data_IF_622154652271
#
_entry.id   IF_622154652271
#
_cell.length_a   1.000
_cell.length_b   1.000
_cell.length_c   1.000
_cell.angle_alpha   90.00
_cell.angle_beta   90.00
_cell.angle_gamma   90.00
#
_symmetry.space_group_name_H-M   'P 1'
#
loop_
_entity.id
_entity.type
_entity.pdbx_description
1 polymer ?
#
# COMPACT_ATOMS: atom_id res chain seq x y z
N UNK A 1 12.45 23.12 1.50
CA UNK A 1 11.73 23.69 1.52
C UNK A 1 11.44 24.40 -0.49
N UNK A 2 10.22 24.32 -0.57
CA UNK A 2 9.44 24.97 -2.12
C UNK A 2 8.55 25.79 -1.24
N UNK A 3 8.02 26.84 -2.40
CA UNK A 3 7.43 27.65 -2.47
C UNK A 3 6.05 27.77 -3.86
N UNK A 4 5.28 27.43 -3.67
CA UNK A 4 4.30 27.97 -5.13
C UNK A 4 2.89 28.22 -4.90
N UNK A 5 2.13 28.54 -5.85
CA UNK A 5 0.72 28.70 -5.59
C UNK A 5 -0.23 26.99 -5.35
N UNK A 6 -1.00 27.00 -4.81
CA UNK A 6 -1.60 25.72 -4.67
C UNK A 6 -2.82 25.15 -5.95
N UNK A 7 -2.84 23.84 -6.31
CA UNK A 7 -3.18 23.59 -7.77
C UNK A 7 -4.20 22.06 -7.44
N UNK A 8 -5.56 22.05 -7.04
CA UNK A 8 -6.20 20.85 -7.31
C UNK A 8 -5.63 19.96 -8.04
N UNK A 9 -5.48 19.01 -8.41
CA UNK A 9 -4.62 17.28 -9.47
C UNK A 9 -5.78 16.16 -9.53
N UNK A 10 -6.77 16.54 -8.59
CA UNK A 10 -7.36 15.19 -8.31
C UNK A 10 -6.65 14.06 -7.55
N UNK A 11 -6.56 12.76 -8.18
CA UNK A 11 -5.86 11.86 -8.06
C UNK A 11 -4.95 11.71 -8.72
N UNK A 12 -3.92 12.56 -9.20
CA UNK A 12 -2.84 12.96 -9.63
C UNK A 12 -2.25 12.14 -11.05
N UNK A 13 -3.62 11.35 -11.54
CA UNK A 13 -3.44 10.39 -12.90
C UNK A 13 -2.91 11.44 -13.95
N UNK A 14 -2.55 10.88 -15.18
CA UNK A 14 -2.14 11.19 -16.12
C UNK A 14 -3.14 12.05 -16.55
N UNK A 15 -4.67 11.15 -17.16
CA UNK A 15 -5.61 11.96 -17.56
C UNK A 15 -6.24 12.84 -16.64
N UNK A 16 -5.27 13.22 -15.16
CA UNK A 16 -6.30 14.24 -14.57
C UNK A 16 -5.13 15.17 -14.99
N UNK A 17 -3.97 15.78 -15.65
CA UNK A 17 -3.17 16.22 -15.64
C UNK A 17 -3.43 17.11 -16.93
N UNK A 18 -3.94 15.91 -18.08
CA UNK A 18 -4.51 16.39 -19.41
C UNK A 18 -6.01 17.10 -19.49
N UNK A 19 -6.90 17.04 -18.32
CA UNK A 19 -8.10 17.45 -17.92
C UNK A 19 -7.52 19.08 -17.82
N UNK A 20 -6.43 19.25 -16.71
CA UNK A 20 -6.20 20.63 -16.31
C UNK A 20 -5.47 21.20 -17.74
N UNK A 21 -4.85 20.28 -18.35
CA UNK A 21 -4.52 21.37 -19.95
C UNK A 21 -5.29 21.66 -20.21
N UNK A 22 -6.58 21.44 -20.42
CA UNK A 22 -7.84 21.52 -21.81
C UNK A 22 -8.06 22.49 -20.77
N UNK A 23 -8.63 22.66 -19.47
CA UNK A 23 -9.16 23.32 -18.79
C UNK A 23 -8.05 25.07 -18.64
N UNK A 24 -6.84 24.67 -19.18
CA UNK A 24 -6.18 26.08 -19.43
C UNK A 24 -5.35 26.18 -17.98
N UNK A 25 -5.19 25.23 -16.93
CA UNK A 25 -4.45 25.37 -15.93
C UNK A 25 -2.93 24.72 -15.96
N UNK A 26 -2.05 25.45 -15.58
CA UNK A 26 -0.69 24.70 -15.49
C UNK A 26 -0.10 24.89 -14.35
N UNK A 27 0.69 23.36 -14.34
CA UNK A 27 1.06 23.51 -12.65
C UNK A 27 2.41 23.54 -12.06
N UNK A 28 2.90 23.73 -13.55
CA UNK A 28 4.96 24.05 -13.45
C UNK A 28 4.97 25.16 -13.06
N UNK A 29 5.94 24.99 -11.50
CA UNK A 29 6.51 25.68 -10.56
C UNK A 29 5.27 25.88 -9.37
N UNK A 30 3.92 25.01 -9.21
CA UNK A 30 3.49 25.06 -8.57
C UNK A 30 3.44 23.91 -7.59
N UNK A 31 2.64 24.24 -6.49
CA UNK A 31 2.58 22.71 -5.20
C UNK A 31 1.07 21.97 -6.09
N UNK A 32 1.18 20.75 -5.91
CA UNK A 32 0.21 20.06 -6.26
C UNK A 32 -1.06 19.73 -5.56
N UNK A 33 -2.17 19.76 -4.88
CA UNK A 33 -2.79 18.87 -3.72
C UNK A 33 -3.46 17.79 -4.28
N UNK A 34 -3.51 16.58 -4.20
CA UNK A 34 -3.59 15.11 -4.40
C UNK A 34 -4.36 14.82 -3.23
N UNK A 35 -5.58 13.89 -3.76
CA UNK A 35 -6.12 12.60 -3.10
C UNK A 35 -5.40 11.48 -3.44
N UNK A 36 -5.27 10.28 -2.32
CA UNK A 36 -4.96 9.46 -2.60
C UNK A 36 -5.73 8.18 -3.33
N UNK A 37 -5.08 7.64 -3.93
CA UNK A 37 -6.27 6.41 -4.62
C UNK A 37 -6.22 6.59 -6.03
N UNK A 38 -6.50 5.34 -6.30
CA UNK A 38 -6.59 5.24 -7.80
C UNK A 38 -5.14 4.35 -8.59
N UNK A 39 -4.02 5.36 -8.35
CA UNK A 39 -2.98 4.84 -8.75
C UNK A 39 -2.19 4.72 -7.31
N UNK A 40 -0.78 4.26 -7.90
CA UNK A 40 -0.28 4.14 -6.22
C UNK A 40 0.86 5.83 -6.64
N UNK A 41 0.65 6.10 -5.72
CA UNK A 41 1.63 7.86 -4.81
C UNK A 41 3.01 8.01 -5.21
N UNK A 42 3.33 7.15 -5.50
CA UNK A 42 4.72 6.87 -6.33
C UNK A 42 4.61 7.38 -7.74
N UNK A 43 3.73 6.80 -8.49
CA UNK A 43 3.65 7.64 -9.71
C UNK A 43 2.57 9.22 -9.64
N UNK A 44 1.67 8.81 -8.89
CA UNK A 44 1.39 10.58 -8.58
C UNK A 44 2.20 11.45 -8.02
N UNK A 45 3.14 10.92 -7.72
CA UNK A 45 4.41 12.08 -7.40
C UNK A 45 5.19 11.91 -8.69
N UNK A 46 5.22 11.21 -9.40
CA UNK A 46 6.04 11.33 -10.63
C UNK A 46 5.56 12.13 -11.67
N UNK A 47 4.23 11.68 -12.32
CA UNK A 47 3.28 12.54 -13.17
C UNK A 47 3.58 13.84 -12.47
N UNK A 48 3.24 14.43 -11.08
CA UNK A 48 3.42 15.64 -10.70
C UNK A 48 4.56 16.74 -10.81
N UNK A 49 5.84 15.68 -10.77
CA UNK A 49 7.21 15.73 -10.89
C UNK A 49 7.20 16.56 -12.81
N UNK A 50 6.85 15.17 -13.61
CA UNK A 50 6.75 15.60 -14.99
C UNK A 50 6.28 16.06 -15.75
N UNK A 51 5.10 16.82 -15.25
CA UNK A 51 4.10 18.10 -15.33
C UNK A 51 4.60 19.42 -14.74
N UNK A 52 5.90 19.17 -14.18
CA UNK A 52 6.65 20.51 -13.43
C UNK A 52 6.06 21.27 -11.91
N UNK A 53 5.38 20.37 -11.55
CA UNK A 53 5.19 20.64 -9.99
C UNK A 53 6.75 20.63 -9.23
N UNK A 54 6.55 21.96 -8.50
CA UNK A 54 7.51 22.03 -7.38
C UNK A 54 7.49 20.96 -6.03
N UNK A 55 5.89 20.54 -5.58
CA UNK A 55 6.24 19.56 -5.25
C UNK A 55 4.64 19.34 -5.00
N UNK A 56 4.56 18.31 -3.63
CA UNK A 56 2.68 17.16 -3.85
C UNK A 56 2.59 17.24 -2.54
N UNK A 57 1.16 17.82 -2.14
CA UNK A 57 0.59 17.57 -0.67
C UNK A 57 -0.44 16.47 -1.40
N UNK A 58 -0.68 15.25 -0.24
CA UNK A 58 -1.19 13.70 -0.25
C UNK A 58 -2.69 14.28 0.95
N UNK A 59 -3.95 14.11 0.51
CA UNK A 59 -4.76 14.03 1.62
C UNK A 59 -5.86 12.70 1.71
N UNK A 60 -6.76 12.05 2.24
CA UNK A 60 -7.04 10.79 1.93
C UNK A 60 -8.30 11.39 1.87
N UNK A 61 -9.29 11.39 1.07
CA UNK A 61 -10.57 11.90 0.72
C UNK A 61 -11.77 11.38 1.36
N UNK A 62 -12.25 11.87 2.07
CA UNK A 62 -13.44 11.75 3.22
C UNK A 62 -14.69 10.35 2.89
N UNK A 63 -14.75 10.83 1.11
CA UNK A 63 -15.69 10.22 0.22
C UNK A 63 -15.31 8.74 0.63
N UNK A 64 -13.80 8.47 0.40
CA UNK A 64 -13.46 6.86 0.49
C UNK A 64 -13.14 6.69 1.97
N UNK A 65 -12.40 7.23 2.74
CA UNK A 65 -12.28 6.89 4.27
C UNK A 65 -13.33 6.96 5.50
N UNK A 66 -13.91 8.40 5.36
CA UNK A 66 -15.01 8.28 6.07
C UNK A 66 -16.75 8.51 5.82
N UNK A 67 -17.20 7.75 4.70
CA UNK A 67 -18.29 7.42 4.30
C UNK A 67 -19.66 7.64 4.89
N UNK A 68 -19.00 7.37 6.07
CA UNK A 68 -20.22 7.55 7.46
C UNK A 68 -20.41 8.86 7.64
N UNK A 69 -19.74 10.22 7.68
CA UNK A 69 -19.52 11.19 7.40
C UNK A 69 -17.94 11.97 8.06
N UNK A 70 -17.72 12.85 8.76
CA UNK A 70 -16.48 13.91 9.18
C UNK A 70 -16.82 14.28 10.48
N UNK A 71 -17.89 14.02 10.93
CA UNK A 71 -18.05 14.47 12.70
C UNK A 71 -17.79 13.22 13.36
N UNK A 72 -17.01 14.00 14.89
CA UNK A 72 -16.03 12.61 15.81
C UNK A 72 -17.40 11.26 15.93
N UNK A 73 -18.68 11.38 16.15
CA UNK A 73 -19.27 10.01 16.59
C UNK A 73 -19.28 9.64 14.97
N UNK A 74 -18.85 9.42 14.01
CA UNK A 74 -18.67 8.92 12.75
C UNK A 74 -17.63 8.26 12.13
N UNK A 75 -16.54 8.61 13.06
CA UNK A 75 -15.13 8.41 12.74
C UNK A 75 -14.56 7.77 13.97
N UNK A 76 -13.16 6.84 14.03
CA UNK A 76 -12.17 6.84 15.28
C UNK A 76 -12.41 7.65 16.21
N UNK A 77 -12.61 7.54 17.51
CA UNK A 77 -12.47 6.22 18.17
C UNK A 77 -13.95 5.18 17.97
N UNK A 78 -15.16 5.85 17.21
CA UNK A 78 -16.04 5.51 17.75
C UNK A 78 -16.99 4.70 16.33
N UNK A 79 -15.91 4.97 15.44
CA UNK A 79 -16.29 3.97 14.56
C UNK A 79 -14.75 3.28 13.71
N UNK A 80 -14.58 2.42 12.55
CA UNK A 80 -13.40 1.95 11.81
C UNK A 80 -12.91 3.10 10.91
N UNK A 81 -13.83 4.45 11.06
CA UNK A 81 -13.30 5.40 9.78
C UNK A 81 -12.51 6.24 10.02
N UNK A 82 -11.80 6.82 9.41
CA UNK A 82 -10.40 7.83 9.76
C UNK A 82 -11.07 9.07 10.29
N UNK A 83 -10.08 9.58 11.33
CA UNK A 83 -10.57 11.19 11.86
C UNK A 83 -9.85 12.63 11.37
N UNK A 84 -10.18 13.41 10.98
CA UNK A 84 -9.89 14.73 10.39
C UNK A 84 -8.39 15.23 10.23
N UNK A 85 -7.92 14.38 11.31
CA UNK A 85 -6.76 14.68 11.51
C UNK A 85 -5.55 13.24 10.90
N UNK A 86 -6.58 12.39 10.73
CA UNK A 86 -6.00 11.01 10.57
C UNK A 86 -4.93 11.39 9.30
N UNK A 87 -3.77 10.68 9.35
CA UNK A 87 -2.85 10.81 8.02
C UNK A 87 -2.20 9.53 7.72
N UNK A 88 -2.41 9.09 6.15
CA UNK A 88 -1.52 7.97 5.74
C UNK A 88 -0.65 8.14 5.05
N UNK A 89 0.36 7.49 5.83
CA UNK A 89 1.42 7.31 5.79
C UNK A 89 1.61 6.46 4.25
N UNK A 90 3.04 6.22 4.17
CA UNK A 90 3.27 5.42 2.94
C UNK A 90 4.89 5.95 1.82
N UNK A 91 5.51 4.80 1.41
CA UNK A 91 6.83 5.01 0.75
C UNK A 91 6.12 5.38 -0.48
N UNK A 92 6.63 6.34 -1.26
CA UNK A 92 6.82 7.35 -2.33
C UNK A 92 7.80 6.73 -3.78
N UNK A 93 8.94 6.20 -3.42
CA UNK A 93 9.80 5.23 -3.89
C UNK A 93 9.32 4.28 -4.94
N UNK A 94 9.70 4.15 -6.28
CA UNK A 94 8.89 3.63 -7.58
C UNK A 94 9.59 2.16 -7.89
N UNK A 95 10.92 1.97 -7.19
CA UNK A 95 11.23 0.78 -7.13
C UNK A 95 11.37 -0.17 -6.23
N UNK A 96 11.47 -1.53 -6.49
CA UNK A 96 11.82 -2.74 -5.32
C UNK A 96 12.76 -2.29 -4.40
N UNK A 97 13.20 -3.22 -3.04
CA UNK A 97 14.03 -3.46 -2.44
C UNK A 97 14.84 -1.87 -2.15
N UNK A 98 16.61 -2.40 -1.71
CA UNK A 98 17.20 -1.06 -1.51
C UNK A 98 17.61 -0.23 -2.81
N UNK A 99 17.01 1.24 -2.47
CA UNK A 99 17.06 1.97 -3.73
C UNK A 99 19.11 1.84 -4.05
N UNK A 100 20.11 1.66 -3.02
CA UNK A 100 21.13 2.06 -2.99
C UNK A 100 21.92 0.52 -4.20
N UNK A 101 20.83 -0.43 -3.85
CA UNK A 101 21.81 -2.41 -4.83
C UNK A 101 20.83 -2.64 -5.45
N UNK A 102 20.33 -1.94 -6.62
CA UNK A 102 19.13 -2.32 -7.68
C UNK A 102 20.11 -3.69 -7.81
N UNK A 103 18.99 -4.73 -8.06
CA UNK A 103 19.30 -5.73 -8.69
C UNK A 103 20.37 -6.85 -7.86
N UNK A 104 20.91 -6.54 -6.96
CA UNK A 104 22.12 -7.45 -5.82
C UNK A 104 21.67 -7.09 -4.49
N UNK A 105 22.25 -8.15 -3.81
CA UNK A 105 21.77 -8.00 -2.56
C UNK A 105 22.33 -7.12 -1.26
N UNK A 106 21.84 -6.47 -0.60
CA UNK A 106 21.93 -5.33 0.59
C UNK A 106 22.85 -6.20 1.67
N UNK A 107 24.05 -6.79 1.04
CA UNK A 107 24.65 -7.21 2.27
C UNK A 107 26.02 -6.67 2.60
N UNK A 108 26.45 -7.22 3.67
CA UNK A 108 27.51 -6.53 4.06
C UNK A 108 29.23 -6.64 3.31
N UNK A 109 29.53 -5.31 2.89
CA UNK A 109 30.44 -5.23 1.69
C UNK A 109 29.69 -5.45 0.52
N UNK A 110 28.43 -5.45 0.10
CA UNK A 110 27.72 -4.83 -1.24
C UNK A 110 28.39 -3.79 -1.88
N UNK A 111 28.81 -3.23 -3.07
CA UNK A 111 28.89 -2.31 -3.46
C UNK A 111 27.07 -1.97 -3.62
N UNK A 112 27.49 0.07 -3.48
CA UNK A 112 25.72 0.55 -2.89
C UNK A 112 26.51 1.93 -3.99
N UNK A 113 25.47 1.97 -4.53
CA UNK A 113 25.63 3.50 -5.69
C UNK A 113 25.28 4.45 -5.24
N UNK A 114 25.77 5.73 -5.41
CA UNK A 114 25.41 7.15 -4.70
C UNK A 114 23.70 7.52 -4.73
N UNK A 115 23.36 7.82 -3.64
CA UNK A 115 22.10 8.13 -3.23
C UNK A 115 21.39 9.34 -4.55
N UNK A 116 22.21 10.30 -5.18
CA UNK A 116 21.87 11.35 -6.05
C UNK A 116 21.79 10.29 -7.62
N UNK A 117 22.37 9.39 -7.41
CA UNK A 117 22.32 8.45 -9.19
C UNK A 117 20.70 7.54 -8.86
N UNK A 118 20.55 7.09 -7.59
CA UNK A 118 19.49 6.43 -7.13
C UNK A 118 17.91 7.19 -7.30
N UNK A 119 17.06 6.17 -7.81
CA UNK A 119 15.89 6.81 -8.62
C UNK A 119 15.03 6.84 -7.33
N UNK A 120 15.30 7.78 -6.69
CA UNK A 120 14.63 8.63 -5.96
C UNK A 120 13.63 9.46 -6.27
N UNK A 121 12.80 10.09 -5.38
CA UNK A 121 11.68 11.04 -5.81
C UNK A 121 12.34 12.56 -5.68
N UNK A 122 12.14 12.84 -6.58
CA UNK A 122 13.20 14.48 -6.90
C UNK A 122 12.44 16.06 -6.46
N UNK A 123 11.12 15.86 -6.17
CA UNK A 123 10.50 17.14 -5.59
C UNK A 123 9.77 16.28 -4.49
N UNK A 124 9.30 17.42 -2.89
CA UNK A 124 8.93 17.06 -1.84
C UNK A 124 7.72 16.60 -1.60
N UNK A 125 7.27 15.55 -0.90
CA UNK A 125 5.64 15.36 -0.89
C UNK A 125 5.40 15.64 0.50
N UNK A 126 4.21 15.34 1.22
CA UNK A 126 3.91 15.38 2.29
C UNK A 126 2.36 15.06 2.04
N UNK A 127 2.12 14.01 3.18
CA UNK A 127 0.62 13.79 3.54
C UNK A 127 0.33 14.91 4.46
N UNK A 128 -0.85 15.33 4.47
CA UNK A 128 -1.84 15.78 5.85
C UNK A 128 -3.37 15.07 5.97
N UNK A 129 -3.70 15.32 6.93
CA UNK A 129 -5.14 15.01 7.38
C UNK A 129 -6.19 15.76 6.50
N UNK A 130 -7.41 15.11 5.85
CA UNK A 130 -8.39 15.35 5.56
C UNK A 130 -8.94 17.01 5.48
N UNK A 131 -8.96 17.30 7.22
CA UNK A 131 -9.19 19.03 8.29
C UNK A 131 -8.43 19.68 7.10
N UNK A 132 -6.78 19.62 7.43
CA UNK A 132 -6.24 20.44 6.90
C UNK A 132 -6.47 20.89 5.43
N UNK A 133 -6.26 19.56 4.27
CA UNK A 133 -6.53 19.05 3.34
C UNK A 133 -7.91 20.37 3.09
N UNK A 134 -8.86 20.09 3.87
CA UNK A 134 -10.47 21.11 3.41
C UNK A 134 -10.39 22.00 3.32
N UNK A 135 -9.92 22.67 4.42
CA UNK A 135 -9.19 24.31 4.82
C UNK A 135 -8.50 24.77 3.55
N UNK A 136 -7.73 23.68 2.52
CA UNK A 136 -6.80 24.23 2.24
C UNK A 136 -7.66 25.07 0.61
N UNK A 137 -7.66 23.38 0.36
CA UNK A 137 -8.96 23.34 -0.77
C UNK A 137 -10.26 24.73 -0.78
N UNK A 138 -10.95 24.63 0.48
CA UNK A 138 -11.79 25.78 0.30
C UNK A 138 -11.77 27.01 -0.09
N UNK A 139 -10.34 27.26 0.30
CA UNK A 139 -9.73 29.15 0.05
C UNK A 139 -9.15 28.84 -1.89
N UNK A 140 -9.18 27.84 -2.25
CA UNK A 140 -8.06 27.68 -3.76
C UNK A 140 -9.52 28.28 -4.71
N UNK A 141 -8.32 29.47 -5.19
CA UNK A 141 -9.12 30.44 -6.33
C UNK A 141 -9.47 29.70 -7.78
N UNK A 142 -9.68 30.83 -8.79
CA UNK A 142 -9.49 30.26 -10.33
C UNK A 142 -10.89 29.08 -11.28
N UNK A 143 -11.05 28.37 -11.44
CA UNK A 143 -11.97 27.62 -12.27
C UNK A 143 -12.99 26.34 -11.17
N UNK A 144 -13.64 26.17 -11.34
CA UNK A 144 -14.54 24.90 -10.75
C UNK A 144 -13.79 24.07 -10.99
N UNK A 145 -13.90 23.23 -10.45
CA UNK A 145 -13.16 21.85 -10.74
C UNK A 145 -14.15 21.09 -11.54
N UNK A 146 -14.19 20.17 -12.32
CA UNK A 146 -15.20 19.40 -12.97
C UNK A 146 -15.79 18.38 -12.15
N UNK A 147 -17.41 18.04 -12.27
CA UNK A 147 -17.70 17.55 -11.43
C UNK A 147 -17.78 15.93 -10.63
N UNK A 148 -16.94 15.55 -11.76
CA UNK A 148 -16.45 14.45 -11.20
C UNK A 148 -15.40 14.17 -10.63
N UNK A 149 -14.52 15.20 -10.12
CA UNK A 149 -13.73 15.41 -9.35
C UNK A 149 -14.36 15.75 -7.69
N UNK A 150 -15.53 16.35 -7.70
CA UNK A 150 -16.09 16.29 -6.34
C UNK A 150 -15.95 15.21 -5.45
N UNK A 151 -15.57 15.49 -4.11
CA UNK A 151 -15.79 14.43 -3.23
C UNK A 151 -17.13 14.55 -2.21
N UNK A 152 -16.67 14.32 -1.23
CA UNK A 152 -17.57 14.79 -0.15
C UNK A 152 -17.97 16.37 -0.23
N UNK A 153 -16.58 17.22 -0.81
CA UNK A 153 -16.86 18.80 -1.09
C UNK A 153 -17.38 19.15 -2.47
N UNK A 154 -18.38 20.03 -1.97
CA UNK A 154 -18.99 21.05 -3.45
C UNK A 154 -18.19 22.41 -3.41
N UNK A 155 -18.42 22.87 -4.95
CA UNK A 155 -17.91 23.92 -4.94
C UNK A 155 -16.35 23.90 -4.74
N UNK A 156 -15.62 23.21 -5.38
CA UNK A 156 -13.87 23.50 -5.29
C UNK A 156 -13.84 23.72 -6.64
N UNK A 157 -13.05 24.30 -6.30
CA UNK A 157 -11.96 25.52 -7.78
C UNK A 157 -10.74 24.60 -8.05
N UNK A 158 -10.00 24.67 -8.59
CA UNK A 158 -8.34 23.80 -8.96
C UNK A 158 -7.64 24.55 -9.04
N UNK A 159 -7.49 25.78 -8.71
CA UNK A 159 -6.55 26.72 -8.39
C UNK A 159 -6.09 27.94 -9.66
N UNK A 160 -4.90 27.78 -10.19
CA UNK A 160 -3.86 28.23 -9.45
C UNK A 160 -4.07 29.16 -8.50
N UNK A 161 -3.59 28.85 -7.12
CA UNK A 161 -3.54 30.04 -6.26
C UNK A 161 -5.15 30.12 -5.44
N UNK A 162 -5.50 31.13 -4.19
CA UNK A 162 -6.30 31.20 -3.17
C UNK A 162 -7.34 32.22 -4.20
N UNK A 163 -8.77 32.08 -3.67
CA UNK A 163 -9.52 33.12 -4.26
C UNK A 163 -9.50 34.77 -4.16
N UNK A 164 -8.44 35.17 -2.89
CA UNK A 164 -7.95 36.25 -2.69
C UNK A 164 -6.25 36.02 -2.29
N UNK A 165 -5.35 36.99 -2.75
CA UNK A 165 -4.30 36.89 -2.65
C UNK A 165 -3.88 37.50 -1.20
N UNK A 166 -5.17 38.17 -0.60
CA UNK A 166 -5.11 39.25 0.88
C UNK A 166 -4.64 38.07 2.16
N UNK A 167 -5.25 36.85 1.46
CA UNK A 167 -5.32 35.62 2.72
C UNK A 167 -3.99 34.97 2.52
N UNK A 168 -3.08 34.65 1.31
CA UNK A 168 -1.95 33.91 0.95
C UNK A 168 -1.83 33.94 -0.46
N UNK A 169 -0.55 34.40 -0.53
CA UNK A 169 -0.11 33.85 -2.04
C UNK A 169 0.14 32.46 -2.45
N UNK A 170 0.59 32.05 -1.69
CA UNK A 170 1.17 30.84 -2.09
C UNK A 170 1.29 29.62 -0.66
N UNK A 171 1.57 28.28 -0.89
CA UNK A 171 1.97 27.48 0.54
C UNK A 171 3.36 26.83 0.32
N UNK A 172 3.84 27.21 1.34
CA UNK A 172 5.47 26.87 1.63
C UNK A 172 5.60 25.69 2.00
N UNK A 173 6.01 24.69 1.41
CA UNK A 173 6.21 22.63 1.85
C UNK A 173 7.83 23.13 2.36
N UNK A 174 7.88 22.34 3.70
CA UNK A 174 8.86 22.27 4.54
C UNK A 174 9.24 20.64 4.06
N UNK A 175 9.94 20.60 4.32
CA UNK A 175 10.02 18.52 3.83
C UNK A 175 11.37 17.96 4.77
N UNK A 176 11.75 17.87 5.96
CA UNK A 176 13.41 17.66 6.42
C UNK A 176 13.70 16.49 6.21
N UNK A 177 13.25 15.10 5.41
CA UNK A 177 13.24 13.76 5.84
C UNK A 177 15.13 13.82 5.25
N UNK A 178 15.44 12.83 5.94
CA UNK A 178 16.56 12.49 5.72
C UNK A 178 17.22 11.13 5.40
N UNK A 179 17.61 10.38 4.56
CA UNK A 179 18.11 9.01 4.26
C UNK A 179 19.14 8.64 4.94
N UNK A 180 18.82 7.40 5.34
CA UNK A 180 19.67 6.89 6.21
C UNK A 180 19.65 5.31 6.24
N UNK A 181 20.63 4.45 5.89
CA UNK A 181 21.37 3.20 5.96
C UNK A 181 20.38 2.93 7.41
N UNK A 182 19.59 1.47 7.24
CA UNK A 182 19.44 1.09 8.30
C UNK A 182 19.65 -0.58 8.02
N UNK A 183 20.13 -1.28 9.45
CA UNK A 183 19.84 -2.68 9.08
C UNK A 183 18.59 -2.92 9.28
N UNK A 184 18.10 -4.25 8.17
CA UNK A 184 16.79 -4.71 8.08
C UNK A 184 17.08 -5.97 8.73
N UNK A 185 16.28 -6.73 9.58
CA UNK A 185 16.47 -8.03 9.62
C UNK A 185 15.01 -9.16 8.98
N UNK A 186 15.06 -10.17 8.35
CA UNK A 186 14.47 -10.98 7.99
C UNK A 186 14.49 -12.50 8.90
N UNK A 187 13.64 -13.29 9.15
CA UNK A 187 13.43 -13.90 10.05
C UNK A 187 12.91 -15.32 9.21
N UNK A 188 13.81 -16.33 8.69
CA UNK A 188 13.43 -17.47 8.04
C UNK A 188 13.35 -18.49 8.99
N UNK A 189 11.91 -19.19 9.04
CA UNK A 189 11.77 -20.52 9.98
C UNK A 189 12.01 -21.67 8.64
N UNK A 190 12.00 -23.23 8.48
CA UNK A 190 12.11 -23.89 8.14
C UNK A 190 11.45 -25.15 8.60
N UNK A 191 11.00 -26.26 8.36
CA UNK A 191 10.22 -27.75 8.56
C UNK A 191 10.66 -28.17 7.67
N UNK A 192 11.50 -28.98 7.60
CA UNK A 192 12.65 -29.72 6.25
C UNK A 192 11.16 -30.86 5.81
N UNK A 193 10.99 -31.31 4.38
CA UNK A 193 10.19 -31.68 4.10
C UNK A 193 11.10 -33.59 4.23
N UNK A 194 10.36 -34.49 4.26
CA UNK A 194 10.60 -35.58 4.40
C UNK A 194 10.88 -36.68 2.67
N UNK A 195 10.50 -36.23 1.85
CA UNK A 195 11.02 -36.78 0.43
C UNK A 195 11.11 -35.95 -0.83
N UNK A 196 11.10 -34.43 -0.04
CA UNK A 196 11.39 -33.45 -1.07
C UNK A 196 12.18 -32.30 -0.66
N UNK A 197 13.10 -32.27 -0.04
CA UNK A 197 13.87 -31.54 1.21
C UNK A 197 14.20 -30.16 0.36
N UNK A 198 14.62 -30.20 -1.23
CA UNK A 198 14.86 -29.44 -1.63
C UNK A 198 14.26 -28.46 -2.30
N UNK A 199 12.43 -28.78 -2.46
CA UNK A 199 11.18 -27.69 -2.89
C UNK A 199 10.60 -26.91 -2.22
N UNK A 200 10.77 -26.31 -1.99
CA UNK A 200 10.12 -24.59 -1.18
C UNK A 200 8.98 -24.21 -1.24
N UNK A 201 7.70 -24.84 -0.39
CA UNK A 201 6.98 -23.76 0.01
C UNK A 201 7.01 -22.83 0.51
N UNK A 202 6.69 -21.57 0.53
CA UNK A 202 7.38 -20.40 1.14
C UNK A 202 5.43 -19.76 1.77
N UNK A 203 5.86 -19.59 3.04
CA UNK A 203 4.62 -18.59 3.67
C UNK A 203 5.35 -17.26 3.95
N UNK A 204 4.55 -16.39 3.62
CA UNK A 204 5.47 -14.56 4.05
C UNK A 204 4.67 -14.22 4.22
N UNK A 205 4.94 -12.85 5.00
CA UNK A 205 4.19 -11.89 5.74
C UNK A 205 5.66 -10.54 6.27
N UNK A 206 5.05 -8.98 5.68
CA UNK A 206 5.92 -8.24 6.45
C UNK A 206 5.68 -7.70 8.13
N UNK A 207 6.66 -7.49 8.81
CA UNK A 207 6.38 -7.15 10.10
C UNK A 207 6.54 -5.64 10.45
N UNK A 208 7.27 -4.94 9.80
CA UNK A 208 7.04 -3.51 9.83
C UNK A 208 5.93 -3.51 9.46
N UNK A 209 6.20 -1.87 10.25
CA UNK A 209 4.90 -0.81 10.20
C UNK A 209 5.13 0.36 9.93
N UNK A 210 3.77 1.49 9.51
CA UNK A 210 4.36 2.87 9.88
C UNK A 210 4.18 3.18 11.38
N UNK A 211 2.91 2.43 12.04
CA UNK A 211 2.42 2.23 13.32
C UNK A 211 2.14 1.27 14.16
N UNK A 212 1.15 1.41 14.72
CA UNK A 212 0.98 -0.47 15.51
C UNK A 212 0.97 -1.21 14.46
N UNK A 213 0.52 -0.71 13.54
CA UNK A 213 0.14 -2.27 12.38
C UNK A 213 -0.81 -3.02 12.65
N UNK A 214 -1.94 -2.84 13.61
CA UNK A 214 -2.48 -3.69 14.33
C UNK A 214 -3.02 -4.62 12.31
N UNK A 215 -3.58 -4.25 11.66
CA UNK A 215 -3.86 -4.41 10.59
C UNK A 215 -3.10 -4.92 9.83
N UNK A 216 -2.46 -3.89 9.33
CA UNK A 216 -1.24 -4.19 8.56
C UNK A 216 0.15 -4.01 9.15
N UNK A 217 0.62 -4.43 9.27
CA UNK A 217 0.89 -6.29 9.00
C UNK A 217 0.87 -7.56 10.06
N UNK A 218 0.46 -6.63 10.76
CA UNK A 218 0.04 -7.76 12.56
C UNK A 218 -1.34 -8.45 12.28
N UNK A 219 -1.76 -8.47 11.93
CA UNK A 219 -3.00 -9.51 11.53
C UNK A 219 -2.88 -10.57 11.12
N UNK A 220 -1.59 -10.63 9.67
CA UNK A 220 -0.96 -11.21 9.14
C UNK A 220 0.33 -12.16 9.80
N UNK A 221 0.96 -10.91 10.43
CA UNK A 221 2.09 -11.64 11.43
C UNK A 221 0.91 -13.04 12.29
N UNK A 222 0.07 -12.48 12.89
CA UNK A 222 -0.54 -13.38 13.99
C UNK A 222 -0.53 -14.71 13.38
N UNK A 223 -1.64 -14.38 12.14
CA UNK A 223 -1.36 -15.58 11.28
C UNK A 223 -0.54 -16.33 10.89
N UNK A 224 0.48 -15.87 10.70
CA UNK A 224 1.77 -16.69 10.31
C UNK A 224 2.14 -17.41 11.56
N UNK A 225 2.65 -16.46 12.77
CA UNK A 225 2.46 -17.34 13.92
C UNK A 225 1.59 -18.66 14.40
N UNK A 226 0.95 -18.07 14.15
CA UNK A 226 -0.11 -19.38 14.48
C UNK A 226 0.44 -20.63 13.65
N UNK A 227 0.25 -20.43 12.46
CA UNK A 227 0.46 -21.29 11.63
C UNK A 227 1.60 -22.10 11.66
N UNK A 228 2.39 -21.69 12.47
CA UNK A 228 3.92 -21.99 12.84
C UNK A 228 3.89 -22.97 14.07
N UNK A 229 3.16 -22.32 15.04
CA UNK A 229 3.09 -22.98 16.33
C UNK A 229 1.96 -24.23 15.91
N UNK A 230 1.16 -24.46 14.70
CA UNK A 230 -0.01 -25.46 14.50
C UNK A 230 1.06 -27.14 13.86
N UNK A 231 2.03 -25.86 13.14
CA UNK A 231 2.60 -27.29 11.82
C UNK A 231 3.86 -27.76 12.79
N UNK A 232 4.45 -26.98 13.87
CA UNK A 232 5.40 -27.39 15.16
C UNK A 232 4.90 -28.55 15.64
N UNK A 233 3.74 -27.90 16.41
CA UNK A 233 3.17 -29.48 17.49
C UNK A 233 3.49 -30.56 16.55
N UNK A 234 2.28 -30.52 15.35
CA UNK A 234 2.51 -31.57 14.37
C UNK A 234 3.65 -32.32 14.30
N UNK A 235 4.85 -31.88 13.65
CA UNK A 235 6.36 -31.65 13.77
C UNK A 235 6.69 -32.51 14.58
N UNK A 236 6.35 -32.05 16.27
CA UNK A 236 6.74 -32.36 17.27
C UNK A 236 6.03 -34.43 17.56
N UNK A 237 5.26 -34.29 17.05
CA UNK A 237 4.10 -35.55 17.03
C UNK A 237 4.59 -36.27 15.36
N UNK A 238 6.03 -35.87 15.46
CA UNK A 238 6.43 -36.98 13.90
C UNK A 238 5.61 -36.84 13.16
N UNK A 239 4.56 -35.54 12.15
CA UNK A 239 4.75 -35.11 11.09
C UNK A 239 5.91 -34.30 10.52
N UNK A 240 5.61 -34.91 8.90
CA UNK A 240 6.68 -34.12 8.62
C UNK A 240 5.94 -33.46 7.13
N UNK A 241 6.20 -32.62 5.91
CA UNK A 241 5.68 -32.30 5.09
C UNK A 241 6.16 -32.91 4.40
N UNK A 242 6.11 -33.35 2.77
CA UNK A 242 6.29 -33.72 1.72
C UNK A 242 7.30 -32.96 1.48
N UNK A 243 7.26 -32.15 1.54
CA UNK A 243 8.63 -30.54 0.90
C UNK A 243 8.39 -29.95 2.06
N UNK A 244 9.72 -29.18 1.96
CA UNK A 244 10.15 -28.25 3.17
C UNK A 244 9.08 -27.10 2.86
N UNK A 245 8.88 -26.26 3.91
CA UNK A 245 8.58 -25.38 4.21
C UNK A 245 8.96 -24.12 4.70
N UNK A 246 9.19 -22.62 3.82
CA UNK A 246 9.87 -22.01 4.87
C UNK A 246 8.78 -20.88 5.37
N UNK A 247 9.18 -20.13 6.58
CA UNK A 247 7.94 -19.26 6.99
C UNK A 247 9.05 -17.82 7.08
N UNK A 248 8.60 -16.67 6.45
CA UNK A 248 9.54 -15.86 6.48
C UNK A 248 8.69 -14.39 6.96
N UNK A 249 9.17 -13.96 7.68
CA UNK A 249 8.99 -12.83 8.60
C UNK A 249 9.88 -11.66 7.34
N UNK A 250 9.18 -10.50 6.77
CA UNK A 250 9.87 -10.00 6.07
C UNK A 250 10.38 -8.15 7.04
N UNK A 251 11.02 -7.65 6.36
CA UNK A 251 11.22 -6.21 7.22
C UNK A 251 11.50 -5.51 6.39
N UNK A 252 11.12 -3.99 6.50
CA UNK A 252 11.28 -3.28 5.71
C UNK A 252 10.68 -3.28 4.83
N UNK A 253 9.38 -3.98 4.21
CA UNK A 253 8.25 -4.19 3.28
C UNK A 253 7.86 -2.47 2.82
N UNK A 254 7.19 -1.45 4.01
CA UNK A 254 7.08 -0.45 4.01
C UNK A 254 7.53 0.76 3.35
N UNK A 255 8.85 0.57 3.38
CA UNK A 255 10.01 1.10 2.52
C UNK A 255 10.59 0.62 1.17
N UNK A 256 9.45 0.06 0.15
CA UNK A 256 9.86 -0.90 -1.00
C UNK A 256 9.98 -1.98 -0.98
N UNK A 257 9.77 -2.83 0.24
CA UNK A 257 9.48 -4.09 -0.33
C UNK A 257 10.79 -5.23 0.17
N UNK A 258 11.53 -4.21 0.78
CA UNK A 258 13.49 -4.21 1.00
C UNK A 258 13.68 -5.55 1.29
N UNK A 259 12.92 -6.10 2.26
CA UNK A 259 13.64 -7.33 3.08
C UNK A 259 12.85 -8.48 2.28
N UNK A 260 12.29 -8.38 1.73
CA UNK A 260 12.05 -9.77 0.84
C UNK A 260 12.63 -9.51 -0.57
N UNK A 261 12.45 -8.33 -1.09
CA UNK A 261 13.43 -8.15 -2.42
C UNK A 261 15.42 -8.35 -2.14
N UNK A 262 15.26 -8.19 -1.40
CA UNK A 262 16.97 -8.24 -1.23
C UNK A 262 17.11 -10.06 -0.62
N UNK A 263 16.22 -10.31 0.04
CA UNK A 263 16.48 -12.17 0.16
C UNK A 263 16.00 -12.43 -1.58
N UNK A 264 15.01 -12.59 -1.67
CA UNK A 264 14.99 -12.94 -3.39
C UNK A 264 16.28 -12.50 -4.54
N UNK A 265 17.09 -11.78 -3.99
CA UNK A 265 18.57 -11.33 -5.16
C UNK A 265 19.06 -12.17 -4.27
N UNK A 266 19.86 -12.28 -3.16
CA UNK A 266 20.89 -13.10 -2.08
C UNK A 266 20.44 -14.45 -2.90
N UNK A 267 18.46 -15.14 -2.50
CA UNK A 267 18.48 -16.62 -3.17
C UNK A 267 18.37 -16.78 -4.46
N UNK A 268 18.27 -15.91 -5.06
CA UNK A 268 17.69 -16.15 -6.59
C UNK A 268 17.46 -17.52 -6.93
N UNK A 269 18.65 -17.88 -7.87
CA UNK A 269 19.08 -19.00 -8.41
C UNK A 269 18.26 -20.29 -7.52
N UNK A 270 18.58 -20.24 -5.95
CA UNK A 270 17.89 -20.93 -5.17
C UNK A 270 16.70 -21.28 -5.52
N UNK A 271 16.06 -19.97 -5.40
CA UNK A 271 14.42 -20.07 -5.17
C UNK A 271 13.87 -20.12 -6.64
N UNK A 272 14.35 -20.37 -7.85
CA UNK A 272 14.62 -19.81 -9.00
C UNK A 272 13.97 -21.57 -9.20
N UNK A 273 15.19 -22.28 -9.05
CA UNK A 273 15.01 -24.47 -9.33
C UNK A 273 14.28 -24.59 -8.54
N UNK A 274 13.95 -23.91 -7.18
CA UNK A 274 13.48 -25.29 -5.53
C UNK A 274 12.46 -24.46 -5.27
N UNK A 275 12.00 -23.35 -5.64
CA UNK A 275 10.45 -22.64 -5.24
C UNK A 275 9.24 -23.22 -6.08
N UNK A 276 8.05 -23.88 -5.30
CA UNK A 276 7.35 -24.71 -5.46
C UNK A 276 6.08 -23.33 -5.44
N UNK A 277 6.29 -22.51 -4.25
CA UNK A 277 4.56 -21.66 -4.62
C UNK A 277 5.14 -20.41 -3.37
N UNK A 278 4.94 -19.20 -3.58
CA UNK A 278 4.60 -18.50 -2.53
C UNK A 278 3.18 -18.13 -1.65
N UNK A 279 2.78 -18.46 -0.46
CA UNK A 279 1.63 -17.50 -0.27
C UNK A 279 1.76 -16.52 0.86
N UNK A 280 1.44 -15.57 0.33
CA UNK A 280 1.64 -13.89 1.37
C UNK A 280 0.70 -13.89 2.16
N UNK A 281 0.48 -13.42 3.18
CA UNK A 281 -1.06 -13.19 4.00
C UNK A 281 -0.57 -11.36 4.73
N UNK A 282 -0.14 -10.74 4.50
CA UNK A 282 0.11 -9.43 4.79
C UNK A 282 -1.12 -8.89 5.68
N UNK A 283 -2.26 -8.56 5.00
CA UNK A 283 -2.68 -7.90 5.66
C UNK A 283 -3.88 -9.26 6.30
N UNK A 284 -4.64 -9.90 6.69
CA UNK A 284 -5.70 -10.87 7.01
C UNK A 284 -6.97 -10.31 7.48
N UNK A 285 -6.94 -9.31 7.75
CA UNK A 285 -8.35 -9.12 8.15
C UNK A 285 -8.44 -7.24 7.50
N UNK A 286 -9.15 -6.96 6.28
CA UNK A 286 -9.46 -5.93 5.80
C UNK A 286 -11.27 -5.61 5.70
N UNK A 287 -11.61 -6.54 5.94
CA UNK A 287 -13.45 -6.14 5.93
C UNK A 287 -13.69 -7.58 6.38
N UNK A 288 -15.30 -7.62 5.88
CA UNK A 288 -15.95 -9.23 6.24
C UNK A 288 -16.01 -10.02 4.75
N UNK A 289 -15.22 -9.70 4.23
CA UNK A 289 -14.94 -10.23 2.46
C UNK A 289 -13.98 -10.88 2.54
N UNK A 290 -13.55 -12.03 1.67
CA UNK A 290 -12.23 -12.63 1.61
C UNK A 290 -11.73 -11.99 0.04
N UNK A 291 -11.06 -11.56 -0.10
CA UNK A 291 -10.17 -11.11 -0.80
C UNK A 291 -9.08 -12.00 -1.42
N UNK A 292 -8.69 -12.66 -2.34
CA UNK A 292 -7.32 -13.19 -2.78
C UNK A 292 -7.08 -12.98 -4.13
N UNK A 293 -5.89 -12.99 -4.49
CA UNK A 293 -5.05 -12.77 -5.44
C UNK A 293 -4.36 -14.09 -5.89
N UNK A 294 -4.04 -14.56 -7.26
CA UNK A 294 -3.16 -15.81 -7.08
C UNK A 294 -2.79 -15.71 -8.74
N UNK A 295 -1.71 -16.87 -8.95
CA UNK A 295 -1.18 -17.22 -10.09
C UNK A 295 -2.36 -18.19 -10.99
N UNK A 296 -3.01 -17.86 -11.81
CA UNK A 296 -3.66 -19.13 -12.39
C UNK A 296 -3.82 -20.20 -12.33
N UNK A 297 -2.04 -20.98 -12.55
CA UNK A 297 -2.02 -22.16 -11.76
C UNK A 297 -2.27 -22.36 -10.31
N UNK A 298 -2.43 -21.39 -9.26
CA UNK A 298 -2.81 -21.77 -8.04
C UNK A 298 -4.30 -21.68 -7.56
N UNK A 299 -5.07 -21.08 -8.73
CA UNK A 299 -6.38 -20.89 -8.92
C UNK A 299 -7.24 -22.37 -8.20
N UNK A 300 -6.61 -23.01 -8.71
CA UNK A 300 -7.56 -24.55 -8.44
C UNK A 300 -7.34 -25.14 -7.27
N UNK A 301 -5.77 -25.08 -6.52
CA UNK A 301 -5.78 -25.05 -5.15
C UNK A 301 -6.22 -24.41 -4.40
N UNK A 302 -6.32 -23.00 -4.36
CA UNK A 302 -7.12 -22.15 -3.37
C UNK A 302 -8.75 -22.77 -3.42
N UNK A 303 -9.64 -22.76 -4.57
CA UNK A 303 -11.31 -23.18 -4.51
C UNK A 303 -10.86 -24.41 -3.97
N UNK A 304 -10.34 -24.97 -4.16
CA UNK A 304 -9.91 -26.82 -3.32
C UNK A 304 -9.74 -26.33 -1.66
N UNK A 305 -8.51 -25.61 -1.23
CA UNK A 305 -8.32 -25.32 0.31
C UNK A 305 -9.64 -24.37 0.73
N UNK A 306 -10.46 -23.38 -0.37
CA UNK A 306 -11.98 -22.66 0.23
C UNK A 306 -12.95 -23.65 0.79
N UNK A 307 -13.31 -24.61 -0.57
CA UNK A 307 -13.82 -25.24 -0.15
C UNK A 307 -13.81 -26.37 1.11
N UNK A 308 -12.77 -26.80 1.68
CA UNK A 308 -12.29 -27.49 2.65
C UNK A 308 -12.53 -26.74 4.15
N UNK A 309 -12.92 -25.32 4.05
CA UNK A 309 -12.48 -24.53 5.44
C UNK A 309 -14.21 -24.54 5.94
N UNK A 310 -14.35 -25.24 6.93
CA UNK A 310 -15.26 -25.16 7.66
C UNK A 310 -16.30 -24.44 8.59
N UNK A 311 -15.90 -23.07 8.51
CA UNK A 311 -16.38 -21.95 9.32
C UNK A 311 -16.98 -20.40 8.26
N UNK A 312 -18.16 -20.15 8.28
CA UNK A 312 -18.19 -18.99 8.19
C UNK A 312 -18.31 -18.19 9.36
N UNK A 313 -17.29 -17.00 9.20
CA UNK A 313 -17.48 -15.83 10.11
C UNK A 313 -18.40 -14.89 10.07
N UNK A 314 -19.50 -14.89 8.81
CA UNK A 314 -20.35 -13.65 8.80
C UNK A 314 -22.00 -14.33 9.09
N UNK A 315 -22.16 -15.02 10.04
CA UNK A 315 -23.05 -15.11 10.55
C UNK A 315 -23.19 -14.58 11.87
N UNK A 316 -23.55 -13.45 11.51
CA UNK A 316 -24.18 -12.31 12.61
C UNK A 316 -25.28 -12.15 11.98
N UNK A 317 -26.72 -12.54 12.55
CA UNK A 317 -27.94 -12.45 12.11
C UNK A 317 -28.94 -13.34 11.29
N UNK A 318 -29.63 -14.37 11.89
CA UNK A 318 -30.83 -14.47 11.24
C UNK A 318 -30.97 -15.91 10.27
N UNK A 319 -31.28 -16.94 10.81
CA UNK A 319 -31.91 -18.33 9.63
C UNK A 319 -31.79 -18.27 8.45
N UNK A 320 -30.64 -18.30 8.00
CA UNK A 320 -29.79 -19.47 6.35
C UNK A 320 -29.19 -20.37 7.38
N UNK A 321 -29.26 -21.71 6.71
CA UNK A 321 -28.81 -22.94 6.80
C UNK A 321 -27.30 -22.89 6.32
N UNK A 322 -26.60 -24.18 7.12
CA UNK A 322 -25.37 -24.26 6.34
C UNK A 322 -25.10 -24.29 5.12
N UNK A 323 -24.92 -23.13 4.53
CA UNK A 323 -23.98 -23.44 2.73
C UNK A 323 -22.89 -22.83 3.23
N UNK A 324 -21.94 -23.74 2.53
CA UNK A 324 -20.34 -23.80 2.24
C UNK A 324 -19.78 -22.29 1.74
N UNK A 325 -19.04 -22.10 2.64
CA UNK A 325 -18.11 -20.78 1.82
C UNK A 325 -18.56 -20.57 0.26
N UNK A 326 -18.05 -21.69 -0.27
CA UNK A 326 -18.14 -21.49 -2.05
C UNK A 326 -19.71 -20.81 -2.66
N UNK A 327 -20.46 -20.99 -2.24
CA UNK A 327 -22.19 -20.36 -2.31
C UNK A 327 -21.88 -19.38 -1.79
N UNK A 328 -21.99 -18.94 -0.82
CA UNK A 328 -22.00 -17.48 -0.37
C UNK A 328 -21.03 -16.59 -1.09
N UNK A 329 -19.63 -17.01 -1.32
CA UNK A 329 -18.41 -16.04 -1.94
C UNK A 329 -18.68 -16.69 -3.80
N UNK A 330 -19.91 -16.03 -4.16
CA UNK A 330 -19.84 -16.11 -5.43
C UNK A 330 -18.74 -15.42 -6.06
N UNK A 331 -17.54 -15.97 -6.89
CA UNK A 331 -17.11 -15.25 -7.38
C UNK A 331 -16.59 -14.08 -8.17
N UNK A 332 -16.71 -12.95 -7.79
CA UNK A 332 -16.58 -11.62 -8.31
C UNK A 332 -15.31 -12.00 -8.94
N UNK A 333 -14.97 -12.48 -10.07
CA UNK A 333 -13.91 -12.06 -11.07
C UNK A 333 -13.92 -10.98 -11.28
N UNK A 334 -13.12 -9.82 -9.74
CA UNK A 334 -13.15 -8.61 -10.45
C UNK A 334 -11.69 -8.54 -11.93
N UNK A 335 -12.27 -8.13 -12.90
CA UNK A 335 -11.26 -7.74 -14.02
C UNK A 335 -9.36 -7.94 -13.70
N UNK A 336 -9.11 -8.41 -14.97
CA UNK A 336 -7.49 -8.34 -15.01
C UNK A 336 -7.01 -7.27 -13.62
N UNK A 337 -6.09 -7.98 -12.62
CA UNK A 337 -6.04 -6.98 -11.36
C UNK A 337 -4.48 -7.24 -12.27
N UNK A 338 -4.42 -5.83 -13.57
CA UNK A 338 -3.30 -5.47 -12.89
C UNK A 338 -2.35 -5.79 -12.25
N UNK A 339 -0.97 -6.32 -12.15
CA UNK A 339 0.06 -6.90 -11.30
C UNK A 339 -0.13 -5.72 -10.50
N UNK A 340 -0.79 -5.35 -9.41
CA UNK A 340 -0.50 -4.52 -8.14
C UNK A 340 1.13 -5.12 -7.81
N UNK A 341 2.41 -4.43 -8.67
CA UNK A 341 3.14 -3.83 -8.03
C UNK A 341 2.70 -3.25 -7.20
N UNK A 342 2.96 -2.90 -5.69
CA UNK A 342 2.61 -1.98 -5.14
C UNK A 342 4.01 -1.23 -4.65
#
# INVERSE_FOLDING_TARGET
TVQGKPVFVNYARKEDFDTLKRMGVNVTGHICIAKYGKIFRGNQLLNAYEEGAKGIIFYSDPQEVAPLGIEAYTVYPNTEFLPSTGIQRGSVYLGSGDPLTPSWPSINGAYRILSDKADLPKIPSQPIGYGDALYILMLLGGKPVPVEWSGVFTNLNVGPGFYSSELAEYIQLEVHNSLKLHNVKNVIGKIRGQIEPDRYVIVGNHRDAWGFGASDPSSGTAQLLETVRILGNHKQQGWRPKRSILFASWGAEEYGIIGSQEWVEEMGTTIAAQGVALVNTDTCVSGPDLQLSASPSLYDMAIRALTKAKANPNTVSGNEGRRRRFETWSIRAVHPVQCFQR
#
